data_IF_006934475005
#
_entry.id   IF_006934475005
#
_cell.length_a   1.000
_cell.length_b   1.000
_cell.length_c   1.000
_cell.angle_alpha   90.00
_cell.angle_beta   90.00
_cell.angle_gamma   90.00
#
_symmetry.space_group_name_H-M   'P 1'
#
loop_
_entity.id
_entity.type
_entity.pdbx_description
1 polymer ?
#
# COMPACT_ATOMS: atom_id res chain seq x y z
N UNK A 1 -62.52 -1.58 -48.54
CA UNK A 1 -62.04 -1.07 -47.93
C UNK A 1 -60.89 -1.62 -47.00
N UNK A 2 -59.73 -1.71 -47.74
CA UNK A 2 -58.82 -2.54 -46.16
C UNK A 2 -57.85 -1.66 -45.93
N UNK A 3 -57.74 -2.04 -44.23
CA UNK A 3 -57.07 -1.39 -43.54
C UNK A 3 -55.88 -2.39 -43.31
N UNK A 4 -54.65 -2.01 -43.95
CA UNK A 4 -53.48 -2.42 -43.74
C UNK A 4 -52.81 -2.82 -42.44
N UNK A 5 -51.85 -3.79 -42.06
CA UNK A 5 -51.88 -3.35 -40.56
C UNK A 5 -50.96 -2.76 -40.05
N UNK A 6 -50.67 -1.83 -39.54
CA UNK A 6 -49.62 -0.39 -38.67
C UNK A 6 -48.82 -1.67 -38.35
N UNK A 7 -49.39 -2.34 -37.54
CA UNK A 7 -48.60 -3.73 -36.34
C UNK A 7 -47.49 -4.64 -37.40
N UNK A 8 -47.26 -4.25 -38.50
CA UNK A 8 -46.40 -5.01 -39.66
C UNK A 8 -45.20 -4.00 -39.79
N UNK A 9 -45.43 -2.86 -39.87
CA UNK A 9 -44.22 -1.55 -40.27
C UNK A 9 -43.17 -1.39 -38.79
N UNK A 10 -44.43 -1.60 -37.66
CA UNK A 10 -43.43 -1.44 -36.68
C UNK A 10 -42.60 -2.49 -35.93
N UNK A 11 -42.85 -3.44 -36.28
CA UNK A 11 -41.94 -4.97 -35.82
C UNK A 11 -41.19 -5.13 -36.75
N UNK A 12 -40.96 -4.48 -38.19
CA UNK A 12 -39.91 -4.15 -39.02
C UNK A 12 -38.65 -3.48 -38.34
N UNK A 13 -39.56 -2.40 -38.00
CA UNK A 13 -38.58 -1.15 -37.56
C UNK A 13 -37.87 -1.72 -36.31
N UNK A 14 -38.36 -2.30 -35.57
CA UNK A 14 -37.66 -2.81 -33.95
C UNK A 14 -36.73 -3.36 -34.31
N UNK A 15 -36.64 -4.55 -35.13
CA UNK A 15 -36.02 -5.92 -35.61
C UNK A 15 -34.60 -5.26 -36.13
N UNK A 16 -34.92 -4.36 -37.15
CA UNK A 16 -33.51 -3.23 -37.37
C UNK A 16 -32.58 -2.34 -36.49
N UNK A 17 -32.91 -2.09 -35.08
CA UNK A 17 -32.39 -2.08 -34.22
C UNK A 17 -31.85 -2.56 -33.26
N UNK A 18 -31.72 -3.99 -33.47
CA UNK A 18 -30.49 -5.04 -32.53
C UNK A 18 -29.45 -5.71 -33.29
N UNK A 19 -29.55 -5.49 -34.93
CA UNK A 19 -28.63 -5.77 -35.93
C UNK A 19 -27.01 -4.88 -35.47
N UNK A 20 -27.12 -4.07 -35.02
CA UNK A 20 -26.01 -2.82 -35.28
C UNK A 20 -24.94 -2.85 -33.93
N UNK A 21 -25.22 -4.37 -33.39
CA UNK A 21 -24.39 -4.52 -32.00
C UNK A 21 -22.50 -5.54 -32.43
N UNK A 22 -21.85 -4.74 -33.62
CA UNK A 22 -20.80 -4.86 -33.57
C UNK A 22 -19.94 -4.12 -33.03
N UNK A 23 -19.50 -4.69 -31.31
CA UNK A 23 -18.55 -3.92 -30.88
C UNK A 23 -16.92 -4.74 -32.02
N UNK A 24 -16.71 -3.70 -32.48
CA UNK A 24 -15.30 -3.67 -33.15
C UNK A 24 -14.50 -4.42 -31.96
N UNK A 25 -13.71 -5.38 -31.52
CA UNK A 25 -12.61 -5.51 -30.42
C UNK A 25 -11.49 -4.59 -30.82
N UNK A 26 -10.76 -3.54 -30.08
CA UNK A 26 -9.96 -3.10 -30.69
C UNK A 26 -8.88 -4.14 -30.60
N UNK A 27 -8.67 -4.20 -32.31
CA UNK A 27 -7.26 -4.90 -33.03
C UNK A 27 -6.18 -5.00 -32.01
N UNK A 28 -5.99 -6.27 -31.73
CA UNK A 28 -4.56 -6.26 -30.94
C UNK A 28 -3.18 -5.81 -31.78
N UNK A 29 -2.72 -4.48 -31.70
CA UNK A 29 -1.36 -3.78 -32.60
C UNK A 29 -0.30 -5.09 -31.94
N UNK A 30 -0.24 -5.81 -31.59
CA UNK A 30 0.97 -6.63 -30.30
C UNK A 30 0.49 -8.07 -31.34
N UNK A 31 -0.41 -8.19 -31.94
CA UNK A 31 -0.46 -9.80 -32.12
C UNK A 31 0.53 -10.35 -33.14
N UNK A 32 1.41 -9.57 -33.21
CA UNK A 32 2.31 -10.16 -34.64
C UNK A 32 3.93 -9.93 -34.24
N UNK A 33 3.94 -9.27 -32.65
CA UNK A 33 5.20 -8.84 -31.85
C UNK A 33 5.60 -10.29 -31.44
N UNK A 34 7.12 -10.11 -31.16
CA UNK A 34 7.80 -10.66 -30.79
C UNK A 34 7.75 -10.76 -29.66
N UNK A 35 7.78 -11.92 -27.93
CA UNK A 35 7.89 -11.55 -27.04
C UNK A 35 9.27 -10.42 -26.66
N UNK A 36 9.98 -10.11 -27.30
CA UNK A 36 11.16 -9.48 -27.03
C UNK A 36 10.83 -8.18 -27.59
N UNK A 37 10.09 -7.97 -28.93
CA UNK A 37 9.01 -6.54 -28.81
C UNK A 37 8.40 -5.86 -27.68
N UNK A 38 7.94 -6.88 -27.23
CA UNK A 38 6.69 -6.36 -26.44
C UNK A 38 7.66 -5.90 -25.02
N UNK A 39 8.42 -6.71 -24.79
CA UNK A 39 9.28 -6.43 -23.84
C UNK A 39 10.11 -4.80 -23.76
N UNK A 40 10.97 -4.77 -24.84
CA UNK A 40 11.48 -3.23 -25.64
C UNK A 40 10.07 -2.01 -25.21
N UNK A 41 8.85 -2.27 -26.32
CA UNK A 41 8.11 -1.47 -25.96
C UNK A 41 7.19 -0.74 -24.71
N UNK A 42 7.11 -2.02 -23.81
CA UNK A 42 7.10 -1.79 -22.45
C UNK A 42 7.67 -1.06 -21.12
N UNK A 43 9.46 -1.32 -21.65
CA UNK A 43 10.48 -1.05 -20.96
C UNK A 43 10.43 0.31 -21.44
N UNK A 44 10.27 0.98 -22.93
CA UNK A 44 10.33 2.17 -23.50
C UNK A 44 9.22 2.93 -22.84
N UNK A 45 7.84 2.49 -22.52
CA UNK A 45 6.36 3.18 -22.21
C UNK A 45 7.00 3.40 -20.65
N UNK A 46 7.67 2.60 -19.51
CA UNK A 46 7.60 2.42 -18.00
C UNK A 46 8.95 3.46 -17.89
N UNK A 47 9.88 3.53 -19.07
CA UNK A 47 11.32 4.53 -18.75
C UNK A 47 10.62 6.22 -19.31
N UNK A 48 9.65 6.42 -20.04
CA UNK A 48 9.10 7.66 -20.59
C UNK A 48 8.19 7.89 -19.73
N UNK A 49 7.96 7.41 -18.53
CA UNK A 49 6.48 7.39 -17.47
C UNK A 49 5.07 6.76 -17.88
N UNK A 50 5.18 6.42 -19.66
CA UNK A 50 3.49 5.90 -19.56
C UNK A 50 3.24 4.56 -19.02
N UNK A 51 3.27 4.76 -17.74
CA UNK A 51 2.93 3.19 -16.62
C UNK A 51 1.37 3.10 -17.13
N UNK A 52 0.39 3.82 -17.67
CA UNK A 52 -0.60 3.26 -17.91
C UNK A 52 -0.36 1.83 -19.27
N UNK A 53 0.37 2.52 -20.13
CA UNK A 53 0.45 2.48 -21.37
C UNK A 53 1.58 1.17 -21.42
N UNK A 54 2.20 0.76 -20.53
CA UNK A 54 3.08 -0.19 -20.28
C UNK A 54 2.37 -1.50 -18.97
N UNK A 55 1.64 -1.28 -18.26
CA UNK A 55 0.70 -2.03 -17.73
C UNK A 55 0.25 -3.18 -18.78
N UNK A 56 -0.53 -2.95 -19.69
CA UNK A 56 -1.17 -4.11 -20.66
C UNK A 56 -0.35 -4.86 -21.47
N UNK A 57 1.40 -4.45 -22.03
CA UNK A 57 2.27 -5.05 -22.64
C UNK A 57 2.89 -6.00 -21.95
N UNK A 58 3.16 -5.73 -20.42
CA UNK A 58 3.70 -6.27 -19.50
C UNK A 58 2.76 -7.79 -19.16
N UNK A 59 1.60 -7.48 -19.36
CA UNK A 59 0.17 -8.19 -19.24
C UNK A 59 0.14 -9.51 -20.13
N UNK A 60 0.60 -8.36 -21.38
CA UNK A 60 0.65 -9.75 -22.65
C UNK A 60 1.67 -9.99 -22.65
N UNK A 61 2.95 -9.82 -22.23
CA UNK A 61 4.15 -10.09 -22.43
C UNK A 61 4.02 -11.52 -21.11
N UNK A 62 3.65 -11.56 -19.86
CA UNK A 62 3.16 -12.58 -19.14
C UNK A 62 2.94 -13.82 -19.89
N UNK A 63 1.62 -13.39 -20.50
CA UNK A 63 1.13 -14.69 -20.85
C UNK A 63 1.61 -15.22 -22.21
N UNK A 64 2.34 -14.41 -23.43
CA UNK A 64 3.18 -15.12 -24.10
C UNK A 64 4.42 -15.79 -23.94
N UNK A 65 4.98 -15.32 -22.76
CA UNK A 65 5.91 -15.50 -21.98
C UNK A 65 5.95 -16.66 -20.92
N UNK A 66 4.83 -17.18 -21.02
CA UNK A 66 4.45 -18.24 -19.71
C UNK A 66 5.47 -19.23 -19.16
N UNK A 67 5.82 -18.95 -17.95
CA UNK A 67 6.80 -19.88 -17.66
C UNK A 67 8.03 -20.09 -18.10
N UNK A 68 8.75 -18.89 -18.75
CA UNK A 68 9.63 -18.48 -18.44
C UNK A 68 10.18 -17.31 -17.46
N UNK A 69 11.68 -17.23 -17.43
CA UNK A 69 12.34 -16.09 -16.27
C UNK A 69 11.71 -14.74 -16.64
N UNK A 70 11.58 -14.38 -18.62
CA UNK A 70 11.34 -13.47 -18.44
C UNK A 70 9.49 -13.14 -18.63
N UNK A 71 8.42 -14.14 -18.27
CA UNK A 71 7.26 -13.61 -18.10
C UNK A 71 7.62 -13.61 -16.52
N UNK A 72 8.36 -13.81 -15.40
CA UNK A 72 8.92 -13.19 -13.78
C UNK A 72 9.23 -11.77 -14.23
N UNK A 73 10.01 -11.53 -15.00
CA UNK A 73 10.58 -10.31 -15.28
C UNK A 73 9.11 -9.24 -15.11
N UNK A 74 8.39 -9.66 -16.24
CA UNK A 74 7.46 -9.37 -16.61
C UNK A 74 6.08 -8.66 -15.45
N UNK A 75 5.95 -9.81 -14.82
CA UNK A 75 5.09 -9.70 -13.71
C UNK A 75 6.04 -8.70 -12.71
N UNK A 76 6.71 -7.79 -12.34
CA UNK A 76 7.70 -7.36 -11.78
C UNK A 76 7.96 -6.07 -12.16
N UNK A 77 8.23 -6.11 -13.28
CA UNK A 77 7.73 -4.77 -14.45
C UNK A 77 6.32 -4.66 -14.16
N UNK A 78 6.07 -5.36 -14.53
CA UNK A 78 3.82 -4.63 -14.57
C UNK A 78 4.01 -4.25 -12.94
N UNK A 79 4.17 -4.96 -11.87
CA UNK A 79 3.59 -4.32 -10.45
C UNK A 79 4.30 -3.27 -10.20
N UNK A 80 5.65 -2.37 -10.85
CA UNK A 80 6.17 -1.34 -10.45
C UNK A 80 5.56 -0.46 -11.31
N UNK A 81 5.24 -0.56 -12.51
CA UNK A 81 4.36 0.14 -13.47
C UNK A 81 3.19 0.80 -12.73
N UNK A 82 2.26 -0.46 -12.37
CA UNK A 82 0.82 0.03 -11.76
C UNK A 82 1.05 0.43 -9.99
N UNK A 83 2.19 0.52 -9.77
CA UNK A 83 2.55 1.23 -8.15
C UNK A 83 2.95 2.61 -8.97
N UNK A 84 3.85 2.82 -10.08
CA UNK A 84 3.88 4.34 -10.43
C UNK A 84 2.65 4.80 -10.88
N UNK A 85 1.91 4.04 -11.53
CA UNK A 85 0.69 4.87 -12.14
C UNK A 85 -0.81 5.00 -11.37
N UNK A 86 0.01 4.63 -9.70
CA UNK A 86 -0.56 4.93 -8.21
C UNK A 86 -1.72 3.61 -7.93
N UNK A 87 -1.84 2.75 -8.96
CA UNK A 87 -3.08 2.04 -8.71
C UNK A 87 -2.22 0.62 -7.24
N UNK A 88 -2.16 0.99 -6.50
CA UNK A 88 -1.59 0.29 -5.52
C UNK A 88 -2.48 -0.81 -5.18
N UNK A 89 -3.70 -1.11 -4.88
CA UNK A 89 -4.26 -2.41 -4.94
C UNK A 89 -3.66 -2.99 -6.10
N UNK A 90 -3.68 -2.85 -7.32
CA UNK A 90 -2.95 -4.27 -8.26
C UNK A 90 -1.77 -4.52 -8.39
N UNK A 91 -0.54 -3.29 -7.92
CA UNK A 91 0.54 -3.60 -7.60
C UNK A 91 0.75 -4.78 -6.69
N UNK A 92 -0.17 -4.62 -5.27
CA UNK A 92 0.24 -5.72 -4.16
C UNK A 92 -0.29 -6.99 -4.49
N UNK A 93 -1.62 -7.22 -5.57
CA UNK A 93 -2.29 -8.09 -5.82
C UNK A 93 -1.22 -9.13 -7.10
N UNK A 94 -0.56 -7.73 -7.57
CA UNK A 94 0.61 -8.78 -8.87
C UNK A 94 1.59 -8.90 -7.71
N UNK A 95 2.48 -8.70 -6.86
CA UNK A 95 3.42 -9.06 -6.06
C UNK A 95 3.23 -10.00 -4.85
N UNK A 96 1.89 -9.99 -4.45
CA UNK A 96 1.68 -11.69 -3.59
C UNK A 96 0.98 -12.79 -4.86
N UNK A 97 0.51 -12.31 -6.22
CA UNK A 97 0.61 -13.37 -6.99
C UNK A 97 2.31 -13.89 -7.54
N UNK A 98 3.26 -12.77 -7.83
CA UNK A 98 4.14 -13.07 -8.12
C UNK A 98 5.03 -14.50 -7.18
N UNK A 99 4.88 -13.85 -5.75
CA UNK A 99 5.51 -14.47 -4.63
C UNK A 99 5.10 -15.62 -4.52
N UNK A 100 3.46 -15.73 -4.55
CA UNK A 100 3.02 -17.33 -4.45
C UNK A 100 3.28 -18.56 -5.47
N UNK A 101 3.56 -17.82 -6.80
CA UNK A 101 3.69 -18.43 -8.02
C UNK A 101 4.97 -18.85 -8.16
N UNK A 102 6.09 -17.82 -7.50
CA UNK A 102 7.37 -18.41 -7.41
C UNK A 102 8.14 -18.15 -6.37
N UNK A 103 7.80 -18.58 -5.38
CA UNK A 103 8.29 -18.77 -4.06
C UNK A 103 9.93 -19.01 -3.75
N UNK A 104 10.64 -19.44 -4.57
CA UNK A 104 12.37 -19.80 -4.46
C UNK A 104 12.67 -18.69 -5.54
N UNK A 105 11.96 -17.57 -6.24
CA UNK A 105 12.61 -17.04 -7.13
C UNK A 105 13.79 -15.96 -6.73
N UNK A 106 14.73 -15.72 -7.38
CA UNK A 106 15.69 -15.01 -6.53
C UNK A 106 15.57 -13.40 -6.37
N UNK A 107 14.55 -12.87 -7.22
CA UNK A 107 13.97 -11.44 -6.49
C UNK A 107 12.33 -11.48 -5.88
N UNK A 108 12.77 -12.77 -5.15
CA UNK A 108 11.36 -12.29 -4.13
C UNK A 108 12.03 -11.33 -2.92
N UNK A 109 13.15 -10.32 -2.76
CA UNK A 109 13.71 -9.41 -1.76
C UNK A 109 13.15 -8.32 -2.61
N UNK A 110 13.32 -8.14 -3.90
CA UNK A 110 12.95 -7.41 -4.66
C UNK A 110 11.04 -7.23 -4.20
N UNK A 111 10.36 -8.09 -4.49
CA UNK A 111 8.91 -8.55 -4.43
C UNK A 111 8.79 -7.86 -3.31
N UNK A 112 9.16 -8.20 -1.99
CA UNK A 112 9.16 -7.61 -0.64
C UNK A 112 8.99 -6.43 -0.30
N UNK A 113 10.46 -5.82 -1.14
CA UNK A 113 10.56 -4.56 -1.08
C UNK A 113 9.92 -3.77 -1.85
N UNK A 114 9.17 -3.58 -3.24
CA UNK A 114 8.35 -3.34 -3.89
C UNK A 114 7.22 -3.18 -3.19
N UNK A 115 6.67 -4.29 -2.44
CA UNK A 115 5.66 -4.31 -1.76
C UNK A 115 5.46 -2.76 -0.74
N UNK A 116 6.65 -3.17 0.21
CA UNK A 116 6.51 -2.31 1.50
C UNK A 116 6.98 -0.64 0.74
N UNK A 117 7.43 -0.60 -0.40
CA UNK A 117 7.23 0.62 -0.93
C UNK A 117 5.69 1.06 -1.59
N UNK A 118 4.94 0.35 -1.89
CA UNK A 118 3.11 0.56 -2.04
C UNK A 118 3.24 1.14 -1.67
N UNK A 119 2.91 0.47 -0.41
CA UNK A 119 2.29 1.09 0.56
C UNK A 119 3.36 2.35 1.86
N UNK A 120 4.47 2.15 1.56
CA UNK A 120 5.10 3.33 2.17
C UNK A 120 4.82 4.69 1.80
N UNK A 121 4.38 5.70 2.98
CA UNK A 121 3.65 6.87 2.80
C UNK A 121 5.18 7.74 3.12
N UNK A 122 5.83 8.37 3.08
CA UNK A 122 6.66 9.42 3.13
C UNK A 122 6.37 11.02 3.77
N UNK A 123 5.19 11.20 3.74
CA UNK A 123 3.93 11.92 4.69
C UNK A 123 3.79 11.67 5.91
N UNK A 124 4.16 10.51 6.16
CA UNK A 124 3.73 9.85 8.02
C UNK A 124 4.63 11.09 9.13
N UNK A 125 5.68 11.30 8.51
CA UNK A 125 7.16 12.40 9.07
C UNK A 125 6.61 14.13 9.11
N UNK A 126 7.63 14.45 9.58
CA UNK A 126 8.04 16.05 10.48
C UNK A 126 6.96 16.85 9.95
N UNK A 127 6.11 16.81 8.31
CA UNK A 127 5.33 18.32 8.52
C UNK A 127 3.91 17.50 8.94
N UNK A 128 3.38 16.52 9.08
CA UNK A 128 1.93 15.94 9.49
C UNK A 128 1.28 16.81 10.49
N UNK A 129 2.18 17.24 11.57
CA UNK A 129 1.30 18.24 12.17
C UNK A 129 1.55 19.47 12.12
N UNK A 130 2.02 20.06 11.28
CA UNK A 130 1.50 21.47 10.30
C UNK A 130 0.62 20.99 9.64
N UNK A 131 0.52 20.32 8.67
CA UNK A 131 -0.94 19.50 7.99
C UNK A 131 -2.18 19.66 8.87
N UNK A 132 -2.08 19.14 9.89
CA UNK A 132 -2.98 19.02 10.56
C UNK A 132 -4.05 17.74 10.00
N UNK A 133 -3.38 17.18 8.89
CA UNK A 133 -3.91 15.85 8.59
C UNK A 133 -3.67 14.89 9.55
N UNK A 134 -5.53 14.13 9.74
CA UNK A 134 -5.24 13.38 10.90
C UNK A 134 -4.95 12.21 10.47
N UNK A 135 -3.84 11.29 10.30
CA UNK A 135 -3.77 10.22 9.71
C UNK A 135 -5.16 9.41 10.07
N UNK A 136 -5.55 8.67 9.12
CA UNK A 136 -6.82 8.36 8.88
C UNK A 136 -6.85 6.69 9.02
N UNK A 137 -7.05 5.98 9.33
CA UNK A 137 -7.08 4.42 10.03
C UNK A 137 -6.55 3.59 8.76
N UNK A 138 -6.96 4.18 7.70
CA UNK A 138 -6.73 3.35 6.33
C UNK A 138 -4.92 3.67 6.27
N UNK A 139 -4.68 4.91 6.34
CA UNK A 139 -2.86 5.36 6.50
C UNK A 139 -2.26 4.60 7.65
N UNK A 140 -2.58 4.80 8.42
CA UNK A 140 -2.19 3.34 9.91
C UNK A 140 -1.94 1.83 9.27
N UNK A 141 -2.81 1.47 8.98
CA UNK A 141 -3.17 0.07 8.18
C UNK A 141 -1.73 0.23 7.24
N UNK A 142 -1.68 1.01 6.27
CA UNK A 142 -0.82 1.18 5.29
C UNK A 142 0.77 0.79 5.66
N UNK A 143 0.66 2.00 7.01
CA UNK A 143 2.03 1.88 7.52
C UNK A 143 2.54 0.37 8.23
N UNK A 144 1.50 -0.41 8.72
CA UNK A 144 1.91 -1.64 9.43
C UNK A 144 2.17 -2.86 8.04
N UNK A 145 1.50 -2.60 7.21
CA UNK A 145 1.51 -3.49 6.24
C UNK A 145 2.95 -3.30 5.72
N UNK A 146 3.36 -1.89 4.98
CA UNK A 146 4.46 -1.61 4.61
C UNK A 146 5.55 -2.07 5.04
N UNK A 147 6.07 -1.45 7.03
CA UNK A 147 6.39 -2.24 7.94
C UNK A 147 6.90 -4.05 7.63
N UNK A 148 5.54 -4.41 7.77
CA UNK A 148 5.68 -5.97 7.91
C UNK A 148 6.72 -6.48 6.63
N UNK A 149 5.92 -5.96 4.98
CA UNK A 149 6.89 -6.23 4.00
C UNK A 149 8.43 -6.17 4.03
N UNK A 150 8.94 -5.15 4.91
CA UNK A 150 10.54 -4.72 4.96
C UNK A 150 10.62 -5.81 5.71
N UNK A 151 10.48 -5.80 7.32
CA UNK A 151 10.35 -6.70 8.19
C UNK A 151 10.87 -7.94 7.46
N UNK A 152 9.85 -8.66 6.74
CA UNK A 152 10.27 -9.72 6.02
C UNK A 152 11.11 -10.00 5.46
N UNK A 153 11.01 -9.35 4.35
CA UNK A 153 12.87 -8.77 3.96
C UNK A 153 13.74 -8.79 4.49
N UNK A 154 13.87 -7.99 5.70
CA UNK A 154 15.29 -8.31 6.22
C UNK A 154 15.23 -9.57 7.14
N UNK A 155 14.33 -9.84 7.40
CA UNK A 155 14.71 -11.48 8.29
C UNK A 155 14.79 -12.50 7.35
N UNK A 156 14.61 -12.38 6.19
CA UNK A 156 14.65 -13.51 5.09
C UNK A 156 15.70 -13.56 4.03
N UNK A 157 16.04 -12.10 3.44
CA UNK A 157 17.37 -11.88 3.45
C UNK A 157 18.13 -10.80 3.52
N UNK A 158 18.76 -11.09 4.46
CA UNK A 158 20.21 -9.91 5.47
C UNK A 158 20.66 -9.38 4.88
N UNK A 159 21.18 -9.76 3.39
CA UNK A 159 22.18 -9.38 2.60
C UNK A 159 21.80 -8.64 1.35
N UNK A 160 20.50 -8.76 1.11
CA UNK A 160 19.35 -8.15 0.26
C UNK A 160 20.33 -6.90 -0.26
N UNK A 161 20.67 -5.81 -1.59
CA UNK A 161 21.07 -4.68 -1.78
C UNK A 161 19.78 -3.76 -1.27
N UNK A 162 18.77 -4.47 -0.74
CA UNK A 162 17.80 -3.41 -0.48
C UNK A 162 17.31 -3.53 1.31
N UNK A 163 17.95 -4.09 1.96
CA UNK A 163 17.73 -4.61 3.48
C UNK A 163 17.97 -3.15 4.50
N UNK A 164 19.61 -2.88 3.69
CA UNK A 164 19.43 -1.43 4.39
C UNK A 164 18.54 -0.32 4.64
N UNK A 165 17.99 0.14 3.43
CA UNK A 165 17.12 0.82 3.31
C UNK A 165 15.67 0.44 3.93
N UNK A 166 15.37 -0.78 3.92
CA UNK A 166 14.62 -1.16 4.49
C UNK A 166 14.30 -1.34 6.04
N UNK A 167 15.48 -1.28 6.57
CA UNK A 167 15.58 -1.46 7.74
C UNK A 167 15.68 0.30 8.22
N UNK A 168 16.07 1.28 7.78
CA UNK A 168 15.63 2.97 7.72
C UNK A 168 13.83 3.41 7.62
N UNK A 169 13.56 2.47 6.56
CA UNK A 169 11.96 2.84 6.42
C UNK A 169 10.76 2.38 7.43
N UNK A 170 11.44 0.74 8.15
CA UNK A 170 11.37 0.57 9.56
C UNK A 170 11.58 0.96 10.42
N UNK A 171 12.27 1.45 10.74
CA UNK A 171 12.55 3.16 11.98
C UNK A 171 11.41 4.09 11.91
N UNK A 172 11.84 4.50 10.73
CA UNK A 172 10.56 5.82 10.26
C UNK A 172 9.26 5.67 10.48
N UNK A 173 8.67 4.30 10.06
CA UNK A 173 7.27 3.88 10.20
C UNK A 173 6.97 3.57 11.81
N UNK A 174 7.99 2.87 12.48
CA UNK A 174 7.76 2.81 14.34
C UNK A 174 7.56 4.11 14.79
N UNK A 175 8.68 4.98 14.46
CA UNK A 175 7.99 6.35 14.75
C UNK A 175 7.30 7.08 14.47
N UNK A 176 6.32 6.65 13.71
CA UNK A 176 5.68 7.97 13.18
C UNK A 176 4.21 7.26 13.60
N UNK A 177 4.18 5.97 13.69
CA UNK A 177 2.77 5.61 14.36
C UNK A 177 2.80 5.40 16.21
N UNK A 178 4.18 5.53 16.98
CA UNK A 178 4.40 5.82 18.46
C UNK A 178 4.00 7.29 18.22
N UNK A 179 4.67 8.30 17.41
CA UNK A 179 4.25 9.63 17.61
C UNK A 179 2.77 9.78 17.26
N UNK A 180 2.08 9.01 16.61
CA UNK A 180 0.80 9.04 16.60
C UNK A 180 -0.45 8.65 17.62
N UNK A 181 0.10 7.62 18.36
CA UNK A 181 -0.21 7.17 20.00
C UNK A 181 -0.29 8.53 20.87
N UNK A 182 1.30 9.25 20.89
CA UNK A 182 0.97 9.96 22.03
C UNK A 182 0.36 11.01 21.09
N UNK A 183 -0.27 11.51 20.08
CA UNK A 183 -0.14 12.88 19.23
C UNK A 183 -2.08 12.71 20.17
N UNK A 184 -2.28 12.04 19.89
CA UNK A 184 -4.26 11.04 20.37
C UNK A 184 -3.97 11.08 21.97
N UNK A 185 -3.10 10.61 22.62
CA UNK A 185 -3.17 10.66 23.98
C UNK A 185 -3.20 11.74 24.32
N UNK A 186 -2.94 12.78 24.04
CA UNK A 186 -2.77 13.98 24.20
C UNK A 186 -3.56 14.99 24.06
N UNK A 187 -4.25 14.84 22.87
CA UNK A 187 -5.58 15.37 22.70
C UNK A 187 -6.57 14.95 23.71
N UNK A 188 -6.60 13.57 24.05
CA UNK A 188 -7.48 13.15 24.95
C UNK A 188 -7.20 13.71 26.61
N UNK A 189 -5.96 13.77 26.58
CA UNK A 189 -5.53 14.53 28.03
C UNK A 189 -6.14 15.93 28.30
N UNK A 190 -5.49 16.71 27.26
CA UNK A 190 -6.14 17.95 27.23
C UNK A 190 -7.44 18.43 27.13
N UNK A 191 -8.09 17.58 26.89
CA UNK A 191 -10.39 17.15 27.32
C UNK A 191 -10.51 16.60 28.69
N UNK A 192 -9.37 16.27 29.17
CA UNK A 192 -9.72 15.92 30.63
C UNK A 192 -10.54 14.54 30.48
N UNK A 193 -10.16 13.90 29.45
CA UNK A 193 -10.40 11.82 29.14
C UNK A 193 -9.50 11.15 29.65
N UNK A 194 -8.60 11.42 30.55
CA UNK A 194 -7.61 10.84 31.31
C UNK A 194 -7.62 9.46 30.71
N UNK A 195 -8.93 8.72 31.29
CA UNK A 195 -9.00 6.79 30.70
C UNK A 195 -8.27 6.47 29.45
N UNK A 196 -8.54 7.45 28.80
CA UNK A 196 -8.36 7.60 27.07
C UNK A 196 -7.29 7.72 26.91
N UNK A 197 -6.28 9.08 27.23
CA UNK A 197 -5.16 9.55 27.06
C UNK A 197 -4.27 7.92 27.37
N UNK A 198 -4.38 7.56 28.88
CA UNK A 198 -3.46 6.38 29.67
C UNK A 198 -4.19 5.44 28.31
N UNK A 199 -4.56 4.87 27.77
CA UNK A 199 -4.88 3.55 26.84
C UNK A 199 -4.29 4.34 25.52
N UNK A 200 -4.03 5.21 25.36
CA UNK A 200 -3.28 5.76 23.56
C UNK A 200 -1.62 5.90 24.54
N UNK A 201 -1.36 6.06 25.27
CA UNK A 201 -0.18 6.46 25.87
C UNK A 201 0.57 5.09 26.53
N UNK A 202 -0.44 3.87 26.84
CA UNK A 202 0.34 2.46 27.15
C UNK A 202 0.54 1.57 25.74
N UNK A 203 -0.30 2.31 24.48
CA UNK A 203 -0.39 1.79 23.29
C UNK A 203 1.24 2.57 22.52
N UNK A 204 1.46 3.40 22.78
CA UNK A 204 2.43 4.09 22.55
C UNK A 204 3.96 2.90 22.99
N UNK A 205 3.94 2.86 24.40
CA UNK A 205 4.90 2.27 24.78
C UNK A 205 4.81 0.53 24.64
N UNK A 206 3.55 -0.05 24.73
CA UNK A 206 3.51 -1.37 24.32
C UNK A 206 4.10 -1.75 23.40
N UNK A 207 3.28 -1.22 22.17
CA UNK A 207 3.56 -1.44 20.77
C UNK A 207 4.47 -1.32 19.59
N UNK A 208 5.33 -0.32 20.52
CA UNK A 208 6.54 0.00 19.82
C UNK A 208 7.35 -0.03 20.71
N UNK A 209 8.90 -0.42 20.85
CA UNK A 209 10.18 -0.40 21.46
C UNK A 209 10.92 0.55 20.68
N UNK A 210 11.67 1.05 21.63
CA UNK A 210 13.05 1.72 21.38
C UNK A 210 12.94 3.06 20.67
N UNK A 211 11.68 3.83 21.25
CA UNK A 211 10.87 5.03 20.17
C UNK A 211 10.93 5.90 21.01
N UNK A 212 11.70 7.67 20.22
CA UNK A 212 11.75 8.86 21.31
C UNK A 212 10.12 8.92 22.12
N UNK A 213 8.95 8.69 21.09
CA UNK A 213 7.89 8.64 21.64
C UNK A 213 7.58 8.71 23.25
N UNK A 214 8.35 7.54 23.97
CA UNK A 214 8.04 7.18 24.53
C UNK A 214 7.89 7.63 25.95
N UNK A 215 8.90 8.72 25.85
CA UNK A 215 9.59 9.47 26.97
C UNK A 215 7.82 10.83 27.17
N UNK A 216 7.53 11.09 26.30
CA UNK A 216 6.63 12.03 25.99
C UNK A 216 4.94 10.82 26.92
N UNK A 217 4.85 9.53 26.15
CA UNK A 217 3.87 8.72 26.64
C UNK A 217 3.86 8.25 27.98
N UNK A 218 5.04 8.63 28.88
CA UNK A 218 5.41 8.30 30.15
C UNK A 218 5.18 9.35 30.94
N UNK A 219 5.00 11.10 30.33
CA UNK A 219 4.77 12.12 30.78
C UNK A 219 3.08 12.35 31.13
N UNK A 220 2.82 11.75 30.00
CA UNK A 220 1.16 11.91 29.58
C UNK A 220 0.56 11.07 30.60
N UNK A 221 0.86 9.63 30.85
CA UNK A 221 0.76 8.47 31.91
C UNK A 221 0.66 9.54 33.48
N UNK A 222 1.86 9.69 33.60
CA UNK A 222 1.69 10.21 35.35
C UNK A 222 1.26 11.14 35.50
N UNK A 223 0.63 12.30 34.37
CA UNK A 223 0.03 13.58 34.41
C UNK A 223 -1.75 12.95 34.84
N UNK A 224 -2.18 11.67 33.52
CA UNK A 224 -3.82 11.38 33.72
C UNK A 224 -3.86 10.68 34.83
N UNK A 225 -2.87 9.57 35.43
CA UNK A 225 -3.01 8.73 37.06
C UNK A 225 -2.86 9.96 38.08
N UNK A 226 -2.12 11.02 38.40
CA UNK A 226 -2.15 11.93 38.95
C UNK A 226 -4.08 12.67 39.20
N UNK A 227 -4.17 13.04 37.63
CA UNK A 227 -5.70 13.83 37.90
C UNK A 227 -7.01 12.62 37.82
N UNK A 228 -6.70 11.16 38.50
CA UNK A 228 -7.42 10.49 38.42
C UNK A 228 -7.18 10.14 40.01
N UNK A 229 -6.36 10.53 40.76
CA UNK A 229 -5.84 10.23 42.14
C UNK A 229 -5.49 8.32 42.28
N UNK A 230 -4.68 8.37 41.34
CA UNK A 230 -4.09 7.03 41.37
C UNK A 230 -2.49 6.77 41.75
N UNK A 231 -2.48 7.22 42.81
CA UNK A 231 -1.18 7.85 43.10
C UNK A 231 -0.07 6.79 43.28
N UNK A 232 0.00 5.26 43.14
CA UNK A 232 0.99 4.49 43.34
C UNK A 232 1.31 4.06 41.93
N UNK A 233 0.30 4.35 40.60
CA UNK A 233 0.50 4.03 39.02
C UNK A 233 1.23 5.32 38.79
N UNK A 234 1.01 6.07 39.32
CA UNK A 234 1.89 7.61 38.93
C UNK A 234 2.87 7.63 39.53
N UNK A 235 3.46 7.26 40.99
CA UNK A 235 4.51 6.93 41.02
C UNK A 235 5.41 5.83 40.65
N UNK A 236 4.70 5.05 40.25
CA UNK A 236 5.63 3.82 39.58
C UNK A 236 5.97 4.33 38.05
N UNK A 237 5.15 4.82 37.59
CA UNK A 237 5.37 5.55 36.26
C UNK A 237 6.08 6.46 36.12
N UNK A 238 6.38 7.28 37.25
CA UNK A 238 7.51 8.08 37.55
C UNK A 238 8.86 7.61 37.47
N UNK A 239 8.88 6.64 38.47
CA UNK A 239 10.03 6.22 38.79
C UNK A 239 11.22 5.58 37.04
N UNK A 240 9.83 5.25 36.10
CA UNK A 240 10.43 5.11 35.19
C UNK A 240 10.73 6.08 34.09
N UNK A 241 10.31 7.37 34.26
CA UNK A 241 10.51 8.44 33.19
C UNK A 241 11.71 9.22 33.98
N UNK A 242 12.10 9.14 34.91
CA UNK A 242 13.16 9.45 35.85
C UNK A 242 14.44 9.01 35.37
N UNK A 243 14.78 7.53 34.65
CA UNK A 243 15.55 7.20 34.61
C UNK A 243 16.21 7.04 33.14
#
# INVERSE_FOLDING_TARGET
MLRAPFSIVTALLAASLLATGCSSTPEDKTAGWTTDRIYAEARDELNSGGYDAAVPLFEKLEGRAAGTPLAQQAQLDKAYAQYKANEKPQAIATLDRFMKLHPVSPAIDYALYLKGLVNFNDNLGMFSWVSRQDLSERDQKAAKDSYESFRELVARFPDSRYAQDARQRMTYIINSLAQYEVHVARYYFQRGAYVAAIGRAQSALSDYEAVPAHEEALYILVQSYDALGLTQLRDDTRRVLDK
#
